data_IF_117943522888
#
_entry.id   IF_117943522888
#
_cell.length_a   1.000
_cell.length_b   1.000
_cell.length_c   1.000
_cell.angle_alpha   90.00
_cell.angle_beta   90.00
_cell.angle_gamma   90.00
#
_symmetry.space_group_name_H-M   'P 1'
#
loop_
_entity.id
_entity.type
_entity.pdbx_description
1 polymer ?
#
# COMPACT_ATOMS: atom_id res chain seq x y z
N UNK A 1 11.52 27.97 5.67
CA UNK A 1 9.82 27.39 5.69
C UNK A 1 9.30 28.15 7.00
N UNK A 2 8.69 29.29 7.16
CA UNK A 2 7.96 29.86 8.21
C UNK A 2 6.98 29.09 9.14
N UNK A 3 6.81 29.71 10.03
CA UNK A 3 5.85 28.99 11.00
C UNK A 3 4.79 28.27 10.35
N UNK A 4 3.97 28.88 9.63
CA UNK A 4 2.90 28.62 8.80
C UNK A 4 3.04 27.58 7.78
N UNK A 5 4.61 27.52 7.10
CA UNK A 5 4.32 26.50 6.65
C UNK A 5 4.39 25.22 7.11
N UNK A 6 4.93 25.07 8.66
CA UNK A 6 5.65 24.40 9.07
C UNK A 6 4.22 23.55 9.99
N UNK A 7 3.82 23.98 10.22
CA UNK A 7 1.93 23.95 10.66
C UNK A 7 1.68 23.07 9.53
N UNK A 8 1.10 23.81 8.67
CA UNK A 8 0.91 23.09 7.40
C UNK A 8 1.16 21.50 6.80
N UNK A 9 2.53 21.58 7.26
CA UNK A 9 3.22 20.59 6.52
C UNK A 9 3.13 19.46 7.68
N UNK A 10 2.84 19.43 9.02
CA UNK A 10 2.73 18.95 10.69
C UNK A 10 1.27 18.59 10.60
N UNK A 11 0.33 19.33 10.03
CA UNK A 11 -1.43 18.98 9.56
C UNK A 11 -1.54 18.29 8.38
N UNK A 12 -0.61 18.10 7.10
CA UNK A 12 -0.47 17.67 6.07
C UNK A 12 -0.36 15.93 6.45
N UNK A 13 0.97 15.74 6.99
CA UNK A 13 1.66 14.63 7.25
C UNK A 13 0.95 13.65 8.60
N UNK A 14 -0.01 14.38 9.29
CA UNK A 14 -0.68 13.75 10.07
C UNK A 14 -2.00 13.22 9.87
N UNK A 15 -2.06 13.98 8.62
CA UNK A 15 -3.60 13.45 8.04
C UNK A 15 -3.27 11.85 6.78
N UNK A 16 -1.98 12.18 6.36
CA UNK A 16 -1.78 11.38 5.12
C UNK A 16 -0.57 9.98 5.60
N UNK A 17 -0.69 10.08 6.98
CA UNK A 17 0.90 9.09 7.43
C UNK A 17 0.14 8.04 7.03
N UNK A 18 -0.82 7.71 8.00
CA UNK A 18 -1.22 6.04 7.84
C UNK A 18 -1.26 5.77 6.16
N UNK A 19 -1.94 6.56 5.37
CA UNK A 19 -2.54 6.07 4.14
C UNK A 19 -1.27 6.06 3.28
N UNK A 20 0.54 6.73 3.52
CA UNK A 20 1.80 6.95 2.60
C UNK A 20 1.78 5.30 3.55
N UNK A 21 1.92 5.04 4.36
CA UNK A 21 2.47 4.23 4.83
C UNK A 21 1.79 2.70 4.21
N UNK A 22 0.62 2.76 4.43
CA UNK A 22 -0.23 1.58 3.53
C UNK A 22 0.39 1.43 1.75
N UNK A 23 0.61 2.63 1.55
CA UNK A 23 0.99 2.62 0.26
C UNK A 23 1.93 1.96 -0.25
N UNK A 24 3.24 2.16 0.68
CA UNK A 24 4.46 1.75 0.48
C UNK A 24 4.57 0.24 0.92
N UNK A 25 3.66 -0.50 2.26
CA UNK A 25 3.74 -1.82 2.30
C UNK A 25 2.56 -2.18 1.40
N UNK A 26 2.15 -2.22 0.64
CA UNK A 26 1.04 -2.91 -0.46
C UNK A 26 2.29 -2.88 -1.70
N UNK A 27 3.20 -2.04 -1.73
CA UNK A 27 4.34 -1.94 -2.93
C UNK A 27 5.02 -3.04 -2.36
N UNK A 28 5.91 -3.00 -1.43
CA UNK A 28 7.10 -3.67 -0.95
C UNK A 28 6.92 -4.72 -0.23
N UNK A 29 6.44 -4.74 0.49
CA UNK A 29 5.92 -5.95 1.22
C UNK A 29 6.32 -5.88 2.28
N UNK A 30 7.16 -5.42 2.96
CA UNK A 30 8.58 -4.95 4.20
C UNK A 30 7.86 -3.77 4.36
N UNK A 31 7.48 -3.99 6.01
CA UNK A 31 7.38 -3.05 7.05
C UNK A 31 8.15 -1.66 7.16
N UNK A 32 9.72 -2.47 7.41
CA UNK A 32 10.85 -1.46 7.42
C UNK A 32 10.93 -0.78 6.41
N UNK A 33 11.16 -1.44 4.80
CA UNK A 33 11.01 -0.58 3.52
C UNK A 33 10.00 0.36 3.81
N UNK A 34 8.77 0.31 3.70
CA UNK A 34 7.70 1.20 3.95
C UNK A 34 8.10 2.16 4.65
N UNK A 35 8.17 2.47 6.02
CA UNK A 35 9.05 3.03 6.60
C UNK A 35 9.87 4.16 6.18
N UNK A 36 11.01 3.47 5.92
CA UNK A 36 12.17 4.51 5.24
C UNK A 36 11.79 4.76 3.87
N UNK A 37 10.89 4.03 2.81
CA UNK A 37 10.23 5.11 2.21
C UNK A 37 9.34 6.26 2.34
N UNK A 38 8.49 5.72 3.10
CA UNK A 38 7.69 7.03 3.63
C UNK A 38 8.38 8.53 4.39
N UNK A 39 9.16 8.12 4.97
CA UNK A 39 10.44 8.91 6.04
C UNK A 39 11.07 9.78 4.72
N UNK A 40 11.78 8.72 3.77
CA UNK A 40 12.35 9.45 2.47
C UNK A 40 11.57 10.62 1.85
N UNK A 41 10.10 10.30 1.23
CA UNK A 41 9.77 10.83 0.37
C UNK A 41 9.22 12.23 1.24
N UNK A 42 8.69 12.51 2.59
CA UNK A 42 8.55 13.09 3.59
C UNK A 42 9.11 14.12 3.94
N UNK A 43 10.78 13.88 3.88
CA UNK A 43 12.41 14.43 3.42
C UNK A 43 12.16 15.50 2.28
N UNK A 44 12.01 14.71 1.42
CA UNK A 44 12.24 15.51 -0.51
C UNK A 44 11.01 16.73 -0.23
N UNK A 45 9.46 15.66 -0.10
CA UNK A 45 8.38 16.87 0.19
C UNK A 45 8.36 18.22 0.92
N UNK A 46 9.20 18.36 2.42
CA UNK A 46 9.22 19.44 3.22
C UNK A 46 10.34 20.39 2.14
N UNK A 47 11.74 19.43 1.97
CA UNK A 47 12.31 20.53 1.36
C UNK A 47 12.13 21.21 -0.48
N UNK A 48 10.72 21.09 -0.38
CA UNK A 48 9.83 21.22 -1.59
C UNK A 48 8.41 22.16 -1.45
N UNK A 49 8.07 22.01 0.10
CA UNK A 49 6.70 22.11 0.36
C UNK A 49 6.04 23.54 -0.09
N UNK A 50 6.67 24.41 -0.49
CA UNK A 50 6.71 25.85 -0.92
C UNK A 50 6.56 26.01 -2.48
N UNK A 51 6.93 24.74 -3.41
CA UNK A 51 6.58 24.39 -4.85
C UNK A 51 5.66 23.46 -5.13
N UNK A 52 5.07 22.83 -4.66
CA UNK A 52 4.64 21.77 -4.50
C UNK A 52 3.32 21.74 -4.90
N UNK A 53 2.34 22.15 -6.10
CA UNK A 53 1.07 22.25 -5.48
C UNK A 53 0.02 21.37 -5.75
N UNK A 54 0.80 20.11 -5.78
CA UNK A 54 -0.37 18.64 -5.57
C UNK A 54 0.81 18.33 -4.12
N UNK A 55 0.60 18.14 -3.16
CA UNK A 55 1.51 17.33 -2.28
C UNK A 55 1.20 15.91 -1.93
N UNK A 56 -0.24 15.94 -1.92
CA UNK A 56 -0.74 14.32 -2.35
C UNK A 56 -0.51 13.73 -3.34
N UNK A 57 -0.05 13.92 -4.40
CA UNK A 57 0.11 13.14 -5.27
C UNK A 57 1.73 13.05 -5.69
N UNK A 58 2.52 13.96 -4.66
CA UNK A 58 3.86 14.09 -4.68
C UNK A 58 4.23 13.40 -3.90
N UNK A 59 3.92 12.93 -2.43
CA UNK A 59 4.46 11.73 -1.88
C UNK A 59 3.75 10.77 -2.11
N UNK A 60 3.01 10.39 -2.56
CA UNK A 60 2.21 9.36 -3.17
C UNK A 60 3.41 8.70 -4.25
N UNK A 61 3.82 9.54 -5.21
CA UNK A 61 4.73 9.08 -5.95
C UNK A 61 6.37 8.75 -5.35
N UNK A 62 6.45 9.65 -4.94
CA UNK A 62 7.88 9.80 -4.09
C UNK A 62 8.10 8.21 -3.69
N UNK A 63 6.98 8.24 -2.44
CA UNK A 63 6.49 6.76 -1.65
C UNK A 63 7.00 5.64 -2.62
N UNK A 64 5.78 5.55 -3.61
CA UNK A 64 5.55 4.47 -4.41
C UNK A 64 7.33 4.07 -5.51
N UNK A 65 7.65 5.24 -5.81
CA UNK A 65 9.01 4.97 -6.61
C UNK A 65 10.12 4.67 -5.21
N UNK A 66 10.01 4.82 -4.34
CA UNK A 66 10.85 4.22 -3.11
C UNK A 66 10.80 2.87 -2.59
N UNK A 67 9.19 2.61 -2.80
CA UNK A 67 9.16 0.96 -2.46
C UNK A 67 9.37 0.11 -3.88
N UNK A 68 8.69 0.71 -4.84
CA UNK A 68 9.40 -0.15 -5.74
C UNK A 68 10.58 -0.52 -6.09
N UNK A 69 12.00 0.24 -5.81
CA UNK A 69 13.19 0.72 -5.58
C UNK A 69 13.79 -0.55 -5.00
N UNK A 70 13.03 -0.74 -3.33
CA UNK A 70 13.14 -1.45 -2.46
C UNK A 70 12.82 -3.06 -2.83
N UNK A 71 11.70 -3.44 -3.63
CA UNK A 71 11.37 -4.66 -4.43
C UNK A 71 12.28 -4.78 -5.41
N UNK A 72 12.92 -4.28 -5.98
CA UNK A 72 13.97 -4.69 -7.25
C UNK A 72 15.00 -5.11 -6.01
N UNK A 73 15.28 -4.22 -5.06
CA UNK A 73 16.73 -4.54 -4.06
C UNK A 73 16.48 -6.21 -3.21
N UNK A 74 15.09 -6.25 -3.00
CA UNK A 74 15.24 -7.31 -2.42
C UNK A 74 14.91 -8.47 -3.02
N UNK A 75 14.26 -8.52 -4.33
CA UNK A 75 14.56 -9.26 -5.16
C UNK A 75 15.96 -9.76 -5.98
N UNK A 76 16.96 -8.75 -5.75
CA UNK A 76 18.35 -8.95 -6.10
C UNK A 76 18.87 -9.64 -4.77
N UNK A 77 18.74 -9.41 -3.86
CA UNK A 77 19.15 -10.11 -2.01
C UNK A 77 18.68 -11.34 -1.79
N UNK A 78 17.65 -12.26 -2.89
CA UNK A 78 17.04 -12.76 -2.08
C UNK A 78 17.45 -14.23 -1.83
N UNK A 79 17.81 -13.98 -0.57
CA UNK A 79 17.91 -14.98 0.71
C UNK A 79 16.92 -14.50 2.04
N UNK A 80 15.47 -15.19 1.79
CA UNK A 80 14.69 -15.33 2.67
C UNK A 80 13.47 -14.25 2.39
N UNK A 81 11.90 -15.01 2.19
CA UNK A 81 10.79 -14.96 2.40
C UNK A 81 10.91 -14.40 3.89
N UNK A 82 10.87 -13.07 4.46
CA UNK A 82 10.71 -12.65 5.69
C UNK A 82 9.46 -12.75 6.19
N UNK A 83 8.50 -13.86 6.03
CA UNK A 83 7.20 -13.59 7.08
C UNK A 83 6.91 -12.61 8.45
N UNK A 84 7.30 -11.33 8.39
CA UNK A 84 7.39 -10.42 9.37
C UNK A 84 6.00 -9.84 9.21
N UNK A 85 5.22 -10.72 10.29
CA UNK A 85 4.36 -10.09 11.06
C UNK A 85 4.16 -8.24 10.96
N UNK A 86 3.17 -7.74 9.99
CA UNK A 86 2.65 -6.54 10.21
C UNK A 86 2.35 -6.45 11.31
N UNK A 87 3.12 -5.15 12.39
CA UNK A 87 2.63 -5.08 13.53
C UNK A 87 1.14 -3.61 13.10
N UNK A 88 0.45 -3.57 13.60
CA UNK A 88 -1.67 -3.86 13.62
C UNK A 88 -1.05 -2.26 13.15
N UNK A 89 -1.64 -1.96 11.65
CA UNK A 89 -0.99 -0.74 11.08
C UNK A 89 -2.39 0.17 12.24
N UNK A 90 -2.32 1.05 13.62
CA UNK A 90 -3.40 1.85 13.86
C UNK A 90 -4.45 2.18 13.03
N UNK A 91 -5.38 1.15 12.35
CA UNK A 91 -6.50 1.92 12.29
C UNK A 91 -7.15 2.46 13.44
N UNK A 92 -7.56 3.41 13.56
CA UNK A 92 -7.99 4.60 14.59
C UNK A 92 -9.58 3.41 15.33
N UNK A 93 -9.48 2.41 15.10
CA UNK A 93 -10.86 1.64 15.73
C UNK A 93 -10.30 0.20 16.85
N UNK A 94 -10.15 0.89 17.86
CA UNK A 94 -9.60 -0.21 18.78
C UNK A 94 -10.68 -1.55 18.61
N UNK A 95 -11.93 -1.67 18.01
CA UNK A 95 -12.53 -2.96 17.94
C UNK A 95 -12.15 -3.65 17.08
N UNK A 96 -11.77 -4.53 17.22
CA UNK A 96 -11.01 -6.33 16.94
C UNK A 96 -10.43 -6.26 15.32
N UNK A 97 -9.37 -6.46 14.47
CA UNK A 97 -9.36 -6.76 13.35
C UNK A 97 -9.88 -8.09 13.02
N UNK A 98 -10.86 -7.72 12.27
CA UNK A 98 -11.98 -8.83 11.66
C UNK A 98 -10.91 -9.99 10.93
N UNK A 99 -11.42 -10.94 11.19
CA UNK A 99 -10.87 -11.84 9.99
C UNK A 99 -11.32 -11.76 8.77
N UNK A 100 -11.99 -10.96 8.31
CA UNK A 100 -12.34 -10.90 6.84
C UNK A 100 -11.38 -9.49 6.19
N UNK A 101 -10.85 -8.71 7.49
CA UNK A 101 -9.62 -7.85 7.13
C UNK A 101 -8.05 -8.50 6.78
N UNK A 102 -8.02 -9.96 8.11
CA UNK A 102 -6.77 -10.32 7.80
C UNK A 102 -6.89 -11.31 6.40
N UNK A 103 -8.57 -11.71 6.04
CA UNK A 103 -7.90 -12.69 4.87
C UNK A 103 -7.98 -11.41 3.37
N UNK A 104 -8.34 -10.40 3.52
CA UNK A 104 -8.39 -9.08 2.07
C UNK A 104 -7.09 -9.13 2.19
N UNK A 105 -6.62 -8.93 3.48
CA UNK A 105 -4.47 -8.35 2.83
C UNK A 105 -4.13 -9.47 2.84
N UNK A 106 -4.18 -10.43 3.38
CA UNK A 106 -3.73 -12.19 2.47
C UNK A 106 -3.88 -12.21 1.22
N UNK A 107 -5.07 -12.07 0.30
CA UNK A 107 -5.36 -12.41 -0.34
C UNK A 107 -4.82 -11.17 -1.23
N UNK A 108 -4.69 -9.90 -1.00
CA UNK A 108 -4.05 -8.76 -1.59
C UNK A 108 -2.52 -8.92 -1.89
N UNK A 109 -1.65 -9.75 -0.55
CA UNK A 109 -0.03 -9.53 -1.12
C UNK A 109 0.14 -10.47 -1.87
N UNK A 110 -0.98 -11.77 -1.91
CA UNK A 110 -0.47 -12.54 -2.87
C UNK A 110 -0.86 -12.11 -4.84
N UNK A 111 -1.05 -10.92 -4.90
CA UNK A 111 -1.20 -9.94 -6.32
C UNK A 111 -0.10 -9.40 -6.17
N UNK A 112 0.65 -9.12 -7.58
CA UNK A 112 2.17 -9.12 -7.80
C UNK A 112 2.02 -7.32 -7.26
N UNK A 113 2.82 -6.79 -7.21
CA UNK A 113 3.61 -5.63 -6.40
C UNK A 113 2.57 -4.13 -7.49
N UNK A 114 2.74 -4.08 -8.51
CA UNK A 114 2.18 -2.96 -9.36
C UNK A 114 1.39 -3.06 -9.50
N UNK A 115 0.30 -4.36 -9.38
CA UNK A 115 -1.00 -4.19 -9.17
C UNK A 115 -2.07 -4.33 -8.37
N UNK A 116 -1.43 -4.38 -7.09
CA UNK A 116 -1.74 -4.22 -5.70
C UNK A 116 -1.56 -2.13 -5.79
N UNK A 117 -0.17 -2.34 -5.68
CA UNK A 117 -0.42 -0.50 -5.74
C UNK A 117 -1.34 0.22 -6.64
N UNK A 118 -1.48 -0.51 -7.93
CA UNK A 118 -3.02 0.00 -8.75
C UNK A 118 -4.41 -0.17 -7.63
N UNK A 119 -4.83 -1.23 -7.26
CA UNK A 119 -5.88 -2.06 -6.56
C UNK A 119 -6.14 -0.84 -5.41
N UNK A 120 -5.01 -0.14 -4.82
CA UNK A 120 -4.71 0.50 -3.39
C UNK A 120 -5.27 1.89 -3.80
N UNK A 121 -4.27 2.91 -4.82
CA UNK A 121 -4.77 4.13 -5.69
C UNK A 121 -6.13 4.15 -6.17
N UNK A 122 -6.68 3.21 -6.82
CA UNK A 122 -8.10 3.43 -7.52
C UNK A 122 -8.85 3.58 -6.36
N UNK A 123 -8.86 2.03 -5.68
CA UNK A 123 -10.00 1.63 -4.53
C UNK A 123 -10.25 2.28 -3.41
N UNK A 124 -8.88 2.23 -2.74
CA UNK A 124 -9.16 2.62 -1.36
C UNK A 124 -8.43 4.29 -1.04
N UNK A 125 -7.64 4.75 -2.08
CA UNK A 125 -7.24 6.11 -2.22
C UNK A 125 -8.37 7.05 -3.31
N UNK A 126 -9.18 6.23 -4.13
CA UNK A 126 -10.41 7.09 -4.86
C UNK A 126 -9.50 7.86 -5.81
N UNK A 127 -8.38 7.64 -6.17
CA UNK A 127 -7.88 8.39 -7.42
C UNK A 127 -8.47 8.27 -9.01
N UNK A 128 -8.40 9.48 -9.66
CA UNK A 128 -8.48 8.83 -11.05
C UNK A 128 -7.81 7.93 -11.72
N UNK A 129 -8.07 7.47 -12.47
CA UNK A 129 -7.13 6.60 -13.22
C UNK A 129 -5.73 7.36 -13.75
N UNK A 130 -6.36 8.79 -13.89
CA UNK A 130 -5.12 9.96 -14.41
C UNK A 130 -4.27 10.19 -13.83
N UNK A 131 -4.99 10.63 -11.92
CA UNK A 131 -4.14 10.47 -11.22
C UNK A 131 -3.06 9.36 -10.63
N UNK A 132 -3.79 7.84 -10.81
CA UNK A 132 -3.30 6.59 -10.43
C UNK A 132 -2.14 6.48 -11.59
N UNK A 133 -1.99 7.11 -12.83
CA UNK A 133 -0.97 6.99 -13.76
C UNK A 133 0.06 7.66 -13.34
N UNK A 134 -0.03 9.12 -12.67
CA UNK A 134 0.88 10.07 -12.41
C UNK A 134 1.73 9.59 -11.37
N UNK A 135 0.83 9.17 -10.36
CA UNK A 135 1.85 8.43 -9.59
C UNK A 135 2.92 7.42 -9.60
N UNK A 136 2.31 6.50 -11.02
CA UNK A 136 2.82 5.25 -10.91
C UNK A 136 3.58 5.51 -12.01
N UNK A 137 3.46 6.64 -12.61
CA UNK A 137 4.56 7.12 -13.66
C UNK A 137 4.49 5.95 -14.85
N UNK A 138 3.16 5.45 -15.15
CA UNK A 138 2.64 5.12 -16.63
C UNK A 138 1.81 5.49 -17.48
N UNK A 139 1.11 4.46 -18.32
CA UNK A 139 0.32 5.34 -19.55
C UNK A 139 -1.20 5.12 -18.54
N UNK A 140 -2.34 5.89 -18.48
CA UNK A 140 -3.61 5.50 -18.03
C UNK A 140 -4.26 3.94 -18.67
N UNK A 141 -3.97 2.92 -19.62
CA UNK A 141 -4.46 2.06 -20.21
C UNK A 141 -3.30 1.11 -19.42
N UNK A 142 -2.20 1.09 -19.24
CA UNK A 142 -1.69 0.32 -17.90
C UNK A 142 -1.90 0.57 -16.88
N UNK A 143 -2.82 1.41 -16.16
CA UNK A 143 -3.29 0.70 -14.75
C UNK A 143 -4.97 1.01 -15.36
N UNK A 144 -5.65 0.82 -15.96
CA UNK A 144 -6.99 -0.17 -16.78
C UNK A 144 -5.87 -1.53 -16.94
N UNK A 145 -5.62 -1.93 -17.45
CA UNK A 145 -5.16 -3.56 -17.52
C UNK A 145 -4.70 -3.84 -16.40
N UNK A 146 -3.84 -3.24 -15.72
CA UNK A 146 -2.98 -3.68 -14.44
C UNK A 146 -4.45 -3.99 -13.26
N UNK A 147 -5.34 -2.84 -13.14
CA UNK A 147 -6.76 -2.85 -11.91
C UNK A 147 -7.63 -4.70 -12.53
N UNK A 148 -7.90 -4.23 -13.60
CA UNK A 148 -8.75 -5.76 -13.92
C UNK A 148 -7.83 -6.96 -13.68
N UNK A 149 -6.30 -7.12 -14.25
CA UNK A 149 -5.80 -8.41 -13.72
C UNK A 149 -6.02 -8.60 -12.37
N UNK A 150 -5.67 -7.03 -11.79
CA UNK A 150 -5.42 -7.35 -10.37
C UNK A 150 -6.35 -7.66 -9.57
N UNK A 151 -7.53 -7.03 -9.79
CA UNK A 151 -9.03 -7.76 -9.32
C UNK A 151 -9.33 -9.02 -9.87
N UNK A 152 -9.02 -9.37 -10.60
CA UNK A 152 -9.56 -10.85 -11.09
C UNK A 152 -8.71 -11.76 -9.80
N UNK A 153 -7.49 -11.85 -9.87
CA UNK A 153 -6.72 -12.28 -8.57
C UNK A 153 -7.13 -12.29 -7.03
N UNK A 154 -7.44 -10.87 -7.25
CA UNK A 154 -7.46 -10.94 -5.78
C UNK A 154 -8.93 -11.66 -5.32
N UNK A 155 -9.74 -11.16 -6.31
CA UNK A 155 -11.44 -12.42 -6.41
C UNK A 155 -10.93 -13.70 -5.82
N UNK A 156 -10.27 -14.68 -7.02
CA UNK A 156 -9.52 -16.02 -7.22
C UNK A 156 -9.09 -16.26 -5.96
N UNK A 157 -7.81 -15.33 -5.18
CA UNK A 157 -7.40 -15.78 -4.01
C UNK A 157 -8.84 -15.58 -2.46
N UNK A 158 -9.02 -14.58 -2.80
CA UNK A 158 -10.79 -14.46 -1.45
C UNK A 158 -11.24 -15.77 -1.44
N UNK A 159 -11.53 -16.43 -2.74
CA UNK A 159 -11.92 -17.53 -2.94
C UNK A 159 -11.39 -19.12 -2.10
N UNK A 160 -10.33 -19.02 -2.68
CA UNK A 160 -9.33 -19.72 -2.26
C UNK A 160 -9.43 -19.63 -0.89
N UNK A 161 -9.24 -18.81 0.08
CA UNK A 161 -9.34 -18.79 1.24
C UNK A 161 -10.62 -18.87 1.90
N UNK A 162 -11.73 -18.66 1.24
CA UNK A 162 -13.17 -19.21 1.99
C UNK A 162 -13.27 -20.46 2.18
N UNK A 163 -12.96 -21.16 0.87
CA UNK A 163 -12.79 -22.53 0.95
C UNK A 163 -12.02 -23.31 1.96
N UNK A 164 -10.90 -22.51 2.25
CA UNK A 164 -9.89 -23.60 3.34
C UNK A 164 -10.71 -23.26 4.37
N UNK A 165 -10.82 -21.95 4.95
CA UNK A 165 -11.30 -21.61 6.05
C UNK A 165 -12.88 -22.89 6.33
N UNK A 166 -13.83 -23.20 5.22
CA UNK A 166 -14.91 -24.11 5.50
C UNK A 166 -14.46 -25.31 5.62
N UNK A 167 -13.40 -26.18 5.21
CA UNK A 167 -12.82 -27.10 5.33
C UNK A 167 -12.17 -27.10 6.82
N UNK A 168 -11.49 -26.21 7.23
CA UNK A 168 -10.73 -26.64 8.32
C UNK A 168 -11.76 -26.43 9.50
N UNK A 169 -12.88 -25.48 9.71
CA UNK A 169 -14.36 -25.97 10.49
C UNK A 169 -14.64 -27.22 9.76
N UNK A 170 -15.16 -27.61 9.32
CA UNK A 170 -15.52 -28.98 8.87
C UNK A 170 -15.08 -30.14 9.51
N UNK A 171 -13.69 -29.41 9.52
CA UNK A 171 -12.30 -31.04 10.20
C UNK A 171 -12.44 -31.13 11.76
N UNK A 172 -12.86 -29.28 12.21
CA UNK A 172 -12.76 -29.20 14.06
C UNK A 172 -13.88 -29.94 14.29
N UNK A 173 -15.17 -29.87 13.27
CA UNK A 173 -16.50 -30.15 14.29
C UNK A 173 -16.44 -32.18 14.05
N UNK A 174 -15.85 -32.56 13.60
CA UNK A 174 -15.42 -34.19 13.43
C UNK A 174 -14.94 -34.74 14.41
N UNK A 175 -14.36 -34.31 15.34
CA UNK A 175 -13.36 -34.53 16.45
C UNK A 175 -13.83 -34.34 17.77
#
# INVERSE_FOLDING_TARGET
MDQDDQRAFREFVGARMASLRSLAYVTCGDWHAAEDAVANALIKLYARWRRVDRPDLYAQTMVYRAAVDETRRSWWRRERPAGDAMPDVESADPAGVSDERIRVRQALMAVPPGQRAVLFLRYYQGLTIEEAADVLGCHPGTVKSQAARGLARLRERLKDLSESDELEEHADACV
#
